data_IF_516505780046
#
_entry.id   IF_516505780046
#
_cell.length_a   1.000
_cell.length_b   1.000
_cell.length_c   1.000
_cell.angle_alpha   90.00
_cell.angle_beta   90.00
_cell.angle_gamma   90.00
#
_symmetry.space_group_name_H-M   'P 1'
#
loop_
_entity.id
_entity.type
_entity.pdbx_description
1 polymer ?
#
# COMPACT_ATOMS: atom_id res chain seq x y z
N UNK A 1 17.07 -14.67 26.88
CA UNK A 1 17.85 -14.49 25.74
C UNK A 1 17.17 -14.03 24.21
N UNK A 2 18.50 -14.03 23.73
CA UNK A 2 17.73 -12.86 21.97
C UNK A 2 16.87 -13.93 21.59
N UNK A 3 15.53 -14.08 21.59
CA UNK A 3 14.54 -15.00 20.62
C UNK A 3 15.25 -15.35 19.02
N UNK A 4 15.46 -16.60 19.05
CA UNK A 4 15.62 -16.66 17.49
C UNK A 4 14.51 -16.21 16.34
N UNK A 5 15.16 -15.22 16.06
CA UNK A 5 14.85 -14.97 14.81
C UNK A 5 14.04 -16.11 13.81
N UNK A 6 13.24 -16.02 13.17
CA UNK A 6 12.80 -17.60 12.09
C UNK A 6 13.28 -17.17 11.29
N UNK A 7 14.73 -17.61 11.08
CA UNK A 7 15.20 -17.27 9.44
C UNK A 7 14.55 -17.91 8.37
N UNK A 8 13.48 -17.30 7.40
CA UNK A 8 12.55 -17.53 6.64
C UNK A 8 13.68 -17.65 5.36
N UNK A 9 13.73 -19.34 4.99
CA UNK A 9 14.25 -20.01 4.19
C UNK A 9 13.35 -19.97 3.01
N UNK A 10 11.72 -19.87 2.70
CA UNK A 10 11.23 -20.36 1.58
C UNK A 10 9.98 -19.20 1.52
N UNK A 11 8.87 -18.99 0.81
CA UNK A 11 7.67 -18.39 0.87
C UNK A 11 6.54 -19.11 1.50
N UNK A 12 7.22 -20.23 1.72
CA UNK A 12 6.02 -21.11 3.10
C UNK A 12 6.46 -20.57 4.47
N UNK A 13 7.60 -20.48 4.28
CA UNK A 13 8.03 -19.86 6.02
C UNK A 13 7.41 -18.94 6.17
N UNK A 14 7.51 -17.74 5.36
CA UNK A 14 6.75 -16.44 5.63
C UNK A 14 5.33 -16.66 5.59
N UNK A 15 4.97 -17.25 4.99
CA UNK A 15 3.08 -17.71 4.85
C UNK A 15 3.08 -18.25 6.54
N UNK A 16 3.76 -18.73 7.48
CA UNK A 16 3.67 -19.29 8.72
C UNK A 16 3.97 -18.26 9.44
N UNK A 17 4.33 -17.40 8.95
CA UNK A 17 4.43 -15.83 9.94
C UNK A 17 3.79 -14.94 9.73
N UNK A 18 3.07 -15.13 8.79
CA UNK A 18 1.91 -14.30 8.18
C UNK A 18 0.65 -14.65 9.47
N UNK A 19 0.31 -16.38 9.27
CA UNK A 19 -0.70 -16.70 9.82
C UNK A 19 -0.42 -16.18 11.46
N UNK A 20 0.34 -16.23 12.25
CA UNK A 20 1.51 -15.79 13.49
C UNK A 20 0.50 -14.74 13.18
N UNK A 21 1.11 -13.81 12.94
CA UNK A 21 0.96 -12.39 12.66
C UNK A 21 -0.85 -11.94 12.35
N UNK A 22 -1.54 -12.70 12.16
CA UNK A 22 -3.09 -12.35 11.99
C UNK A 22 -3.68 -13.03 13.17
N UNK A 23 -3.42 -13.83 13.84
CA UNK A 23 -3.70 -14.25 15.70
C UNK A 23 -3.29 -13.14 16.21
N UNK A 24 -2.02 -12.88 16.24
CA UNK A 24 -1.36 -12.27 17.13
C UNK A 24 -2.20 -10.46 17.47
N UNK A 25 -2.56 -10.14 16.02
CA UNK A 25 -3.37 -8.87 15.98
C UNK A 25 -4.62 -8.54 16.29
N UNK A 26 -5.34 -9.74 16.37
CA UNK A 26 -6.54 -10.35 16.71
C UNK A 26 -7.40 -10.44 15.42
N UNK A 27 -6.89 -10.58 14.11
CA UNK A 27 -7.91 -9.82 12.98
C UNK A 27 -8.57 -11.34 12.01
N UNK A 28 -7.88 -12.59 12.93
CA UNK A 28 -8.28 -13.67 12.29
C UNK A 28 -9.73 -14.84 12.84
N UNK A 29 -10.71 -13.80 12.63
CA UNK A 29 -11.65 -14.34 12.87
C UNK A 29 -12.52 -15.40 11.62
N UNK A 30 -13.51 -16.33 11.87
CA UNK A 30 -14.19 -17.42 10.95
C UNK A 30 -13.79 -17.02 9.51
N UNK A 31 -14.50 -15.78 9.27
CA UNK A 31 -14.56 -15.08 7.54
C UNK A 31 -13.14 -14.97 6.72
N UNK A 32 -12.51 -14.22 7.68
CA UNK A 32 -10.90 -14.33 7.43
C UNK A 32 -9.91 -15.51 7.51
N UNK A 33 -9.91 -16.01 8.34
CA UNK A 33 -9.47 -17.72 8.75
C UNK A 33 -9.77 -18.66 7.73
N UNK A 34 -10.72 -18.39 7.12
CA UNK A 34 -10.95 -19.46 5.67
C UNK A 34 -10.53 -18.74 4.54
N UNK A 35 -10.41 -17.70 4.64
CA UNK A 35 -10.09 -17.31 2.94
C UNK A 35 -8.11 -17.29 3.12
N UNK A 36 -7.81 -17.91 1.48
CA UNK A 36 -6.80 -18.30 0.87
C UNK A 36 -6.47 -17.13 0.24
N UNK A 37 -4.86 -16.76 0.74
CA UNK A 37 -4.58 -15.99 -0.09
C UNK A 37 -3.48 -16.28 -1.29
N UNK A 38 -3.43 -15.66 -2.19
CA UNK A 38 -2.86 -15.74 -3.14
C UNK A 38 -2.11 -14.48 -3.75
N UNK A 39 -1.33 -14.15 -4.72
CA UNK A 39 -0.44 -14.05 -5.28
C UNK A 39 -1.56 -13.60 -6.95
N UNK A 40 -1.85 -12.19 -7.03
CA UNK A 40 -2.89 -11.60 -7.95
C UNK A 40 -1.95 -10.50 -9.02
N UNK A 41 -1.69 -11.32 -10.02
CA UNK A 41 -1.32 -10.43 -10.68
C UNK A 41 -2.11 -9.57 -12.28
N UNK A 42 -1.82 -8.29 -12.77
CA UNK A 42 -2.63 -7.84 -13.66
C UNK A 42 -1.50 -7.49 -14.81
N UNK A 43 -2.09 -7.71 -15.97
CA UNK A 43 -1.40 -7.00 -17.06
C UNK A 43 -1.16 -5.87 -17.44
N UNK A 44 0.44 -5.68 -17.84
CA UNK A 44 1.11 -4.39 -17.99
C UNK A 44 0.26 -4.13 -19.67
N UNK A 45 0.36 -2.67 -19.81
CA UNK A 45 -0.20 -2.26 -21.24
C UNK A 45 0.66 -2.40 -22.23
N UNK A 46 2.27 -2.60 -22.17
CA UNK A 46 3.29 -2.18 -22.85
C UNK A 46 4.31 -3.09 -22.01
N UNK A 47 4.95 -3.58 -23.15
CA UNK A 47 6.34 -4.57 -22.52
C UNK A 47 7.57 -2.94 -22.49
N UNK A 48 7.27 -2.06 -22.86
CA UNK A 48 8.36 -0.83 -23.10
C UNK A 48 8.27 -0.12 -22.21
N UNK A 49 10.05 0.10 -21.57
CA UNK A 49 9.25 1.74 -20.35
C UNK A 49 9.07 2.87 -21.15
N UNK A 50 8.08 3.45 -20.24
CA UNK A 50 7.43 5.02 -20.50
C UNK A 50 8.11 6.04 -20.37
N UNK A 51 9.04 6.04 -19.37
CA UNK A 51 9.46 7.24 -18.76
C UNK A 51 10.84 7.33 -18.25
N UNK A 52 11.62 8.36 -17.82
CA UNK A 52 12.72 8.57 -17.39
C UNK A 52 13.65 7.87 -18.51
N UNK A 53 15.23 7.48 -17.93
CA UNK A 53 16.63 7.57 -19.23
C UNK A 53 16.43 6.63 -20.03
N UNK A 54 15.64 5.51 -19.30
CA UNK A 54 15.23 4.07 -20.36
C UNK A 54 14.28 4.42 -20.99
N UNK A 55 13.47 5.16 -21.59
CA UNK A 55 12.49 5.21 -21.52
C UNK A 55 12.75 4.34 -23.29
N UNK A 56 11.81 3.82 -24.06
CA UNK A 56 11.50 2.85 -25.39
C UNK A 56 12.08 1.73 -25.02
N UNK A 57 13.52 1.56 -24.09
CA UNK A 57 13.66 -0.03 -23.97
C UNK A 57 13.09 -0.86 -23.60
N UNK A 58 13.09 -1.96 -23.51
CA UNK A 58 12.17 -3.54 -23.11
C UNK A 58 12.14 -3.06 -21.35
N UNK A 59 11.38 -3.56 -20.66
CA UNK A 59 10.76 -3.44 -19.19
C UNK A 59 11.75 -4.64 -18.79
N UNK A 60 11.96 -4.52 -17.23
CA UNK A 60 12.74 -5.24 -16.61
C UNK A 60 12.14 -6.58 -16.10
N UNK A 61 12.06 -7.91 -16.60
CA UNK A 61 11.74 -9.11 -16.11
C UNK A 61 12.22 -9.44 -14.78
N UNK A 62 13.75 -9.54 -14.25
CA UNK A 62 14.53 -9.61 -12.93
C UNK A 62 15.27 -8.57 -12.79
N UNK A 63 16.27 -8.93 -11.60
CA UNK A 63 17.01 -7.69 -11.14
C UNK A 63 18.00 -7.82 -11.72
N UNK A 64 18.79 -8.81 -12.57
CA UNK A 64 19.90 -8.87 -13.39
C UNK A 64 19.84 -7.91 -14.21
N UNK A 65 18.51 -7.40 -15.16
CA UNK A 65 18.76 -6.31 -16.46
C UNK A 65 18.32 -4.85 -15.95
N UNK A 66 18.41 -4.78 -14.32
CA UNK A 66 17.98 -3.34 -13.74
C UNK A 66 19.95 -2.97 -13.01
N UNK A 67 20.35 -1.77 -14.05
CA UNK A 67 21.68 -1.33 -14.38
C UNK A 67 22.90 -1.72 -13.44
N UNK A 68 22.36 -0.78 -12.14
CA UNK A 68 22.90 -0.29 -10.77
C UNK A 68 22.69 -0.99 -9.75
N UNK A 69 23.28 -1.27 -8.45
CA UNK A 69 22.94 -1.45 -7.34
C UNK A 69 22.32 -0.47 -6.37
N UNK A 70 22.11 1.06 -6.67
CA UNK A 70 21.20 2.06 -6.33
C UNK A 70 20.10 1.82 -6.75
N UNK A 71 20.10 1.03 -7.99
CA UNK A 71 18.15 1.04 -9.04
C UNK A 71 17.75 0.00 -7.89
N UNK A 72 18.51 -1.07 -7.98
CA UNK A 72 17.96 -1.97 -7.04
C UNK A 72 17.67 -1.70 -5.97
N UNK A 73 18.23 -1.06 -4.79
CA UNK A 73 17.72 -0.33 -3.76
C UNK A 73 16.99 0.01 -3.45
N UNK A 74 16.62 1.32 -4.60
CA UNK A 74 15.29 1.92 -4.42
C UNK A 74 14.11 1.58 -5.08
N UNK A 75 14.42 0.27 -5.66
CA UNK A 75 13.20 -0.16 -5.96
C UNK A 75 12.67 -1.48 -4.97
N UNK A 76 13.88 -2.14 -4.40
CA UNK A 76 13.31 -2.44 -2.64
C UNK A 76 12.76 -1.60 -2.42
N UNK A 77 13.68 -0.70 -1.71
CA UNK A 77 13.12 0.23 -0.71
C UNK A 77 11.12 0.70 -0.77
N UNK A 78 10.96 1.21 -2.28
CA UNK A 78 9.66 0.63 -3.35
C UNK A 78 8.94 0.12 -2.40
N UNK A 79 9.16 -1.09 -2.87
CA UNK A 79 8.04 -2.56 -2.58
C UNK A 79 7.84 -2.15 -1.43
N UNK A 80 8.87 -2.15 -0.49
CA UNK A 80 8.98 -2.11 1.38
C UNK A 80 8.02 -1.16 1.59
N UNK A 81 8.11 0.46 1.12
CA UNK A 81 7.04 0.64 1.63
C UNK A 81 6.00 1.05 1.34
N UNK A 82 5.60 0.30 0.35
CA UNK A 82 4.10 0.15 0.02
C UNK A 82 3.52 -1.08 0.48
N UNK A 83 4.28 -2.51 0.84
CA UNK A 83 4.01 -3.53 1.71
C UNK A 83 3.87 -3.21 3.20
N UNK A 84 4.38 -1.74 3.76
CA UNK A 84 4.54 -2.15 4.97
C UNK A 84 2.97 -1.01 5.42
N UNK A 85 2.42 -0.17 4.47
CA UNK A 85 1.16 0.51 4.23
C UNK A 85 -0.28 -0.79 4.89
N UNK A 86 0.41 -1.54 3.71
CA UNK A 86 -1.40 -2.89 3.80
C UNK A 86 -1.42 -3.47 5.29
N UNK A 87 0.20 -3.84 5.87
CA UNK A 87 -0.23 -4.45 7.26
C UNK A 87 -0.41 -3.36 8.58
N UNK A 88 -0.09 -2.36 8.34
CA UNK A 88 -0.38 -1.20 9.26
C UNK A 88 -2.06 -0.81 8.93
N UNK A 89 -3.06 -0.47 7.53
CA UNK A 89 -4.17 -0.41 7.62
C UNK A 89 -5.00 -1.53 8.77
N UNK A 90 -4.40 -2.64 8.50
CA UNK A 90 -5.13 -3.88 9.02
C UNK A 90 -4.46 -3.74 10.22
N UNK A 91 -3.71 -3.30 11.00
CA UNK A 91 -3.56 -3.20 12.67
C UNK A 91 -4.58 -1.83 13.30
N UNK A 92 -4.53 -0.67 12.09
CA UNK A 92 -4.77 0.30 12.69
C UNK A 92 -6.48 0.04 12.85
N UNK A 93 -6.82 -0.94 12.02
CA UNK A 93 -8.49 -0.51 12.14
C UNK A 93 -8.77 -2.08 13.01
N UNK A 94 -8.13 -3.04 13.43
CA UNK A 94 -8.65 -4.55 13.86
C UNK A 94 -9.61 -3.94 15.04
N UNK A 95 -9.60 -3.01 15.57
CA UNK A 95 -10.73 -3.04 16.72
C UNK A 95 -12.12 -2.91 16.23
N UNK A 96 -12.30 -2.16 15.20
CA UNK A 96 -13.53 -1.82 14.28
C UNK A 96 -14.55 -2.69 14.38
N UNK A 97 -14.34 -4.27 14.04
CA UNK A 97 -15.13 -5.47 14.33
C UNK A 97 -16.11 -5.51 15.27
N UNK A 98 -15.74 -4.95 16.21
CA UNK A 98 -16.32 -5.60 17.72
C UNK A 98 -17.54 -3.76 17.92
N UNK A 99 -17.43 -3.06 17.04
CA UNK A 99 -18.67 -1.70 17.03
C UNK A 99 -18.46 -1.52 15.65
N UNK A 100 -19.03 -2.68 14.66
CA UNK A 100 -19.37 -2.54 13.40
C UNK A 100 -21.24 -1.67 13.50
N UNK A 101 -21.24 -0.38 13.02
CA UNK A 101 -22.82 -0.23 13.06
C UNK A 101 -23.66 -0.69 12.21
N UNK A 102 -23.11 -2.01 11.22
CA UNK A 102 -24.25 -2.71 10.61
C UNK A 102 -23.72 -3.68 10.26
N UNK A 103 -24.66 -4.87 9.80
CA UNK A 103 -23.60 -5.82 9.31
C UNK A 103 -23.23 -5.79 8.06
N UNK A 104 -23.81 -5.15 6.99
CA UNK A 104 -23.24 -4.18 5.92
C UNK A 104 -21.75 -4.04 5.95
N UNK A 105 -21.53 -2.92 7.22
CA UNK A 105 -20.32 -2.23 7.30
C UNK A 105 -19.22 -3.07 8.04
N UNK A 106 -19.51 -4.38 8.58
CA UNK A 106 -18.82 -4.99 9.15
C UNK A 106 -18.61 -6.09 7.90
N UNK A 107 -19.13 -6.13 7.08
CA UNK A 107 -18.78 -7.11 5.59
C UNK A 107 -17.23 -6.07 4.93
N UNK A 108 -17.58 -5.51 5.01
CA UNK A 108 -17.06 -4.19 4.31
C UNK A 108 -15.93 -3.66 4.69
N UNK A 109 -15.36 -4.02 6.04
CA UNK A 109 -14.23 -4.39 6.53
C UNK A 109 -13.81 -5.61 6.41
N UNK A 110 -14.55 -6.28 6.97
CA UNK A 110 -13.80 -7.91 6.44
C UNK A 110 -13.49 -7.91 5.27
N UNK A 111 -13.88 -7.38 4.01
CA UNK A 111 -13.18 -7.37 2.60
C UNK A 111 -12.19 -6.38 2.71
N UNK A 112 -12.03 -5.30 3.17
CA UNK A 112 -11.04 -4.32 2.96
C UNK A 112 -10.09 -4.78 3.60
N UNK A 113 -9.84 -5.23 5.26
CA UNK A 113 -8.47 -6.22 5.75
C UNK A 113 -8.23 -7.21 4.75
N UNK A 114 -9.30 -8.32 3.88
CA UNK A 114 -8.66 -9.11 3.34
C UNK A 114 -7.91 -9.10 2.21
N UNK A 115 -8.16 -7.85 1.45
CA UNK A 115 -7.55 -7.30 0.88
C UNK A 115 -6.69 -6.60 0.61
N UNK A 116 -6.34 -5.94 1.86
CA UNK A 116 -4.93 -5.26 1.95
C UNK A 116 -3.84 -6.06 2.74
N UNK A 117 -4.72 -7.54 3.70
CA UNK A 117 -3.37 -8.56 3.28
C UNK A 117 -2.76 -9.44 2.88
N UNK A 118 -3.57 -9.27 1.27
CA UNK A 118 -3.39 -9.75 0.12
C UNK A 118 -2.51 -8.63 -0.40
N UNK A 119 -2.48 -7.10 -0.05
CA UNK A 119 -2.27 -6.20 -0.15
C UNK A 119 -0.40 -6.71 -0.03
N UNK A 120 -0.41 -6.76 1.00
CA UNK A 120 1.13 -7.06 1.60
C UNK A 120 1.70 -8.47 1.36
N UNK A 121 0.87 -9.36 0.72
CA UNK A 121 1.18 -10.75 0.91
C UNK A 121 1.91 -10.53 -0.73
N UNK A 122 0.92 -9.86 -1.76
CA UNK A 122 2.27 -9.82 -3.14
C UNK A 122 3.02 -8.99 -2.93
N UNK A 123 3.41 -8.09 -2.25
CA UNK A 123 4.69 -6.87 -2.23
C UNK A 123 5.63 -8.40 -1.31
N UNK A 124 5.44 -8.55 -0.38
CA UNK A 124 6.63 -9.79 0.00
C UNK A 124 6.46 -10.63 -0.86
N UNK A 125 5.74 -11.58 -1.58
CA UNK A 125 5.90 -12.50 -2.49
C UNK A 125 6.90 -11.50 -3.86
N UNK A 126 6.87 -10.67 -4.20
CA UNK A 126 7.96 -9.63 -4.80
C UNK A 126 9.23 -9.75 -4.41
N UNK A 127 8.96 -9.26 -3.25
CA UNK A 127 10.48 -9.46 -2.55
C UNK A 127 11.41 -10.66 -1.86
N UNK A 128 10.83 -11.74 -1.60
CA UNK A 128 11.09 -13.09 -2.02
C UNK A 128 11.72 -13.64 -2.91
N UNK A 129 11.00 -13.53 -3.93
CA UNK A 129 10.88 -14.16 -5.26
C UNK A 129 12.39 -13.40 -6.01
N UNK A 130 12.35 -12.29 -6.19
CA UNK A 130 13.18 -11.20 -6.91
C UNK A 130 14.41 -10.94 -5.93
N UNK A 131 14.80 -10.51 -4.92
CA UNK A 131 15.40 -9.72 -3.85
C UNK A 131 16.26 -10.55 -2.97
N UNK A 132 16.64 -12.08 -3.07
CA UNK A 132 17.11 -12.92 -2.85
C UNK A 132 17.21 -13.03 -0.75
N UNK A 133 18.35 -13.18 -0.25
CA UNK A 133 18.32 -12.83 1.36
C UNK A 133 17.75 -11.50 1.62
N UNK A 134 17.72 -10.28 1.27
CA UNK A 134 17.17 -9.05 1.72
C UNK A 134 16.12 -8.80 1.31
N UNK A 135 15.36 -9.25 0.59
CA UNK A 135 13.86 -9.51 0.16
C UNK A 135 13.48 -10.09 1.21
N UNK A 136 13.67 -11.43 1.56
CA UNK A 136 13.19 -12.06 2.65
C UNK A 136 12.88 -11.46 4.48
N UNK A 137 14.40 -10.57 4.51
CA UNK A 137 14.68 -10.40 5.66
C UNK A 137 13.57 -8.81 6.00
N UNK A 138 13.50 -7.83 4.53
CA UNK A 138 12.82 -6.85 4.92
C UNK A 138 10.81 -7.43 4.84
N UNK A 139 10.97 -8.61 3.98
CA UNK A 139 9.27 -9.26 4.07
C UNK A 139 8.88 -9.50 5.31
N UNK A 140 9.75 -10.16 6.24
CA UNK A 140 9.60 -10.96 7.71
C UNK A 140 9.43 -9.36 9.00
N UNK A 141 10.07 -8.30 8.40
CA UNK A 141 10.20 -6.96 9.20
C UNK A 141 8.94 -6.38 9.07
N UNK A 142 8.46 -6.46 7.75
CA UNK A 142 6.89 -5.97 8.01
C UNK A 142 6.00 -6.96 8.66
N UNK A 143 6.34 -7.72 9.20
CA UNK A 143 5.61 -8.71 9.97
C UNK A 143 5.60 -8.32 11.31
N UNK A 144 7.16 -8.10 11.14
CA UNK A 144 7.27 -7.73 12.65
C UNK A 144 7.14 -6.30 13.29
N UNK A 145 6.88 -5.40 12.48
CA UNK A 145 6.35 -3.85 13.14
C UNK A 145 4.98 -3.71 13.51
N UNK A 146 5.04 -2.63 14.16
CA UNK A 146 3.18 -2.71 14.76
C UNK A 146 3.03 -1.08 14.94
N UNK A 147 2.01 -0.93 14.09
CA UNK A 147 1.50 0.14 14.02
C UNK A 147 0.92 0.86 15.33
N UNK A 148 -0.07 0.40 16.40
CA UNK A 148 0.37 0.19 17.55
C UNK A 148 1.35 0.22 18.47
N UNK A 149 2.93 0.19 18.26
CA UNK A 149 3.93 0.82 19.01
C UNK A 149 4.57 1.70 17.97
N UNK A 150 3.81 2.24 17.43
CA UNK A 150 4.65 3.18 16.31
C UNK A 150 6.05 3.22 15.85
N UNK A 151 5.53 1.90 15.42
CA UNK A 151 6.92 0.66 14.40
C UNK A 151 6.91 1.32 12.48
N UNK A 152 5.71 1.56 12.24
CA UNK A 152 5.40 1.36 10.49
C UNK A 152 6.56 2.60 10.18
N UNK A 153 6.17 2.56 9.00
CA UNK A 153 7.39 3.36 8.44
C UNK A 153 7.08 4.59 7.89
N UNK A 154 5.98 4.97 7.83
CA UNK A 154 5.08 6.06 7.19
C UNK A 154 4.20 6.24 8.71
N UNK A 155 4.74 7.85 9.13
CA UNK A 155 3.71 8.44 10.48
C UNK A 155 2.24 8.49 10.03
N UNK A 156 1.79 8.44 9.10
CA UNK A 156 0.06 8.15 8.74
C UNK A 156 -0.21 6.86 9.73
N UNK A 157 0.49 6.08 9.34
CA UNK A 157 0.20 4.54 9.24
C UNK A 157 0.22 3.89 10.74
N UNK A 158 0.82 5.11 11.61
CA UNK A 158 0.69 4.99 12.88
C UNK A 158 -0.35 6.21 14.02
N UNK A 159 -0.87 6.54 12.81
CA UNK A 159 -2.33 7.77 14.00
C UNK A 159 -3.55 6.40 13.99
N UNK A 160 -4.01 6.77 15.16
CA UNK A 160 -5.08 5.42 15.71
C UNK A 160 -6.41 5.97 14.64
N UNK A 161 -7.11 4.55 14.59
CA UNK A 161 -8.36 4.99 13.75
C UNK A 161 -9.10 4.27 14.45
N UNK A 162 -9.48 4.93 15.57
CA UNK A 162 -10.46 4.88 16.83
C UNK A 162 -11.97 4.49 16.55
N UNK A 163 -12.97 4.86 15.73
CA UNK A 163 -14.10 4.13 14.94
C UNK A 163 -14.73 4.94 13.63
N UNK A 164 -15.56 4.72 13.65
CA UNK A 164 -15.94 4.09 12.16
C UNK A 164 -16.27 5.40 11.56
N UNK A 165 -15.94 6.55 12.14
CA UNK A 165 -16.02 8.01 11.32
C UNK A 165 -14.31 8.04 10.73
N UNK A 166 -13.50 7.88 11.67
CA UNK A 166 -11.91 7.55 11.34
C UNK A 166 -11.92 6.65 10.20
N UNK A 167 -12.65 5.44 10.51
CA UNK A 167 -12.01 4.22 9.24
C UNK A 167 -12.63 4.78 7.90
N UNK A 168 -14.10 5.57 7.76
CA UNK A 168 -14.44 6.02 6.46
C UNK A 168 -13.61 7.15 5.86
N UNK A 169 -13.34 8.15 6.78
CA UNK A 169 -12.59 8.73 6.45
C UNK A 169 -11.22 8.46 5.98
N UNK A 170 -10.01 7.36 6.51
CA UNK A 170 -8.93 7.05 5.98
C UNK A 170 -9.65 6.58 4.79
N UNK A 171 -10.08 5.79 4.41
CA UNK A 171 -10.69 4.54 3.39
C UNK A 171 -11.00 5.87 2.02
N UNK A 172 -11.51 6.91 2.76
CA UNK A 172 -11.84 8.17 1.58
C UNK A 172 -10.18 8.76 1.08
N UNK A 173 -9.54 8.64 2.46
CA UNK A 173 -8.13 9.69 1.63
C UNK A 173 -6.93 9.00 2.26
N UNK A 174 -6.49 8.08 2.85
CA UNK A 174 -5.85 7.00 2.79
C UNK A 174 -5.02 6.43 2.11
N UNK A 175 -6.41 5.58 1.83
CA UNK A 175 -6.10 4.69 0.53
C UNK A 175 -5.70 5.33 -0.72
N UNK A 176 -6.73 6.68 -0.66
CA UNK A 176 -6.94 7.52 -2.20
C UNK A 176 -4.90 7.94 -2.44
N UNK A 177 -4.47 8.32 -1.36
CA UNK A 177 -3.17 7.80 -1.53
C UNK A 177 -2.48 7.05 -1.96
N UNK A 178 -2.98 5.56 -1.13
CA UNK A 178 -2.52 4.53 -2.10
C UNK A 178 -2.95 4.38 -3.46
N UNK A 179 -3.73 4.79 -3.95
CA UNK A 179 -4.36 4.37 -5.09
C UNK A 179 -3.47 5.70 -6.05
N UNK A 180 -3.03 6.59 -5.64
CA UNK A 180 -2.04 7.35 -6.38
C UNK A 180 -0.72 6.63 -6.43
N UNK A 181 -0.26 6.57 -5.49
CA UNK A 181 1.21 5.74 -5.55
C UNK A 181 0.91 4.27 -6.25
N UNK A 182 0.11 3.70 -6.20
CA UNK A 182 0.06 2.62 -7.21
C UNK A 182 -0.60 2.53 -8.25
N UNK A 183 -1.18 3.73 -8.81
CA UNK A 183 -0.86 4.23 -9.96
C UNK A 183 0.45 4.42 -10.88
N UNK A 184 1.08 5.14 -10.10
CA UNK A 184 2.44 5.83 -10.34
C UNK A 184 3.33 4.77 -10.37
N UNK A 185 3.19 3.42 -9.61
CA UNK A 185 4.06 2.20 -9.33
C UNK A 185 3.53 1.55 -10.59
N UNK A 186 2.47 1.55 -11.21
CA UNK A 186 2.12 0.86 -12.50
C UNK A 186 2.78 0.65 -13.58
N UNK A 187 3.08 1.82 -13.56
CA UNK A 187 4.41 2.30 -15.08
C UNK A 187 6.05 1.63 -15.03
N UNK A 188 6.18 1.33 -13.61
CA UNK A 188 7.35 0.97 -13.67
C UNK A 188 8.32 0.03 -14.75
N UNK A 189 9.75 0.73 -14.78
CA UNK A 189 9.63 -0.23 -15.57
C UNK A 189 10.14 -1.45 -15.11
N UNK A 190 10.80 -2.21 -13.68
CA UNK A 190 10.23 -3.24 -13.50
C UNK A 190 9.07 -4.18 -13.61
N UNK A 191 8.90 -4.98 -14.28
CA UNK A 191 7.36 -5.79 -14.89
C UNK A 191 6.86 -6.23 -13.70
N UNK A 192 7.08 -7.10 -13.20
CA UNK A 192 6.93 -7.66 -11.80
C UNK A 192 6.33 -6.51 -11.12
N UNK A 193 6.84 -5.61 -10.63
CA UNK A 193 5.80 -4.40 -9.86
C UNK A 193 4.53 -4.39 -10.54
N UNK A 194 5.05 -3.52 -11.77
CA UNK A 194 3.82 -3.01 -12.22
C UNK A 194 2.41 -3.80 -12.64
N UNK A 195 2.93 -5.30 -13.06
CA UNK A 195 1.88 -6.11 -12.90
C UNK A 195 1.07 -6.32 -11.23
N UNK A 196 1.96 -6.50 -10.12
CA UNK A 196 1.67 -6.37 -9.05
C UNK A 196 0.52 -5.24 -8.91
N UNK A 197 0.88 -3.75 -9.13
CA UNK A 197 -0.21 -2.99 -8.86
C UNK A 197 -1.35 -2.72 -9.65
N UNK A 198 -1.28 -3.37 -10.77
CA UNK A 198 -2.53 -3.19 -11.71
C UNK A 198 -3.36 -4.33 -11.22
N UNK A 199 -3.49 -5.09 -10.36
CA UNK A 199 -4.65 -6.02 -9.85
C UNK A 199 -5.12 -5.17 -8.71
N UNK A 200 -3.69 -4.42 -7.72
CA UNK A 200 -4.14 -3.73 -6.79
C UNK A 200 -5.40 -2.61 -6.69
N UNK A 201 -5.26 -1.92 -7.80
CA UNK A 201 -5.86 -0.83 -8.10
C UNK A 201 -7.06 -1.17 -8.72
N UNK A 202 -7.58 -2.16 -9.39
CA UNK A 202 -9.06 -3.13 -8.93
C UNK A 202 -9.75 -3.02 -7.92
N UNK A 203 -9.10 -3.53 -7.00
CA UNK A 203 -10.09 -3.32 -5.58
C UNK A 203 -9.84 -2.23 -4.39
N UNK A 204 -8.65 -1.20 -4.96
CA UNK A 204 -8.43 0.02 -4.28
C UNK A 204 -9.76 0.63 -4.17
N UNK A 205 -10.48 0.41 -5.48
CA UNK A 205 -11.65 1.45 -6.07
C UNK A 205 -12.94 1.27 -4.84
N UNK A 206 -12.73 -0.12 -4.41
CA UNK A 206 -13.94 -0.99 -3.24
C UNK A 206 -14.01 0.17 -2.21
N UNK A 207 -12.61 0.12 -1.73
CA UNK A 207 -11.98 0.61 -0.76
C UNK A 207 -12.29 2.57 0.03
N UNK A 208 -11.84 3.50 -1.41
CA UNK A 208 -12.71 4.65 -1.28
C UNK A 208 -13.92 4.29 -1.61
N UNK A 209 -14.52 3.88 -2.13
CA UNK A 209 -16.08 3.65 -2.24
C UNK A 209 -16.59 3.53 -1.13
N UNK A 210 -16.08 2.51 -0.28
CA UNK A 210 -16.77 2.12 1.09
C UNK A 210 -16.65 3.63 2.32
N UNK A 211 -15.47 4.04 1.93
CA UNK A 211 -15.35 5.90 2.75
C UNK A 211 -16.29 6.55 2.21
N UNK A 212 -16.42 6.87 1.24
CA UNK A 212 -17.21 7.72 0.44
C UNK A 212 -18.36 7.43 0.84
N UNK A 213 -18.85 6.21 0.77
CA UNK A 213 -20.89 5.96 1.01
C UNK A 213 -21.12 5.82 2.65
N UNK A 214 -19.86 5.64 3.18
CA UNK A 214 -20.27 5.59 4.32
C UNK A 214 -20.04 7.19 5.44
N UNK A 215 -19.18 7.81 4.93
CA UNK A 215 -19.36 9.73 4.58
C UNK A 215 -20.60 9.70 4.48
N UNK A 216 -21.43 9.71 2.78
CA UNK A 216 -22.40 9.73 2.64
C UNK A 216 -23.75 9.87 3.68
N UNK A 217 -23.77 8.28 4.34
CA UNK A 217 -24.65 7.95 4.73
C UNK A 217 -25.00 8.73 6.19
N UNK A 218 -23.72 8.86 6.95
CA UNK A 218 -23.57 9.68 8.21
C UNK A 218 -23.93 10.80 8.04
N UNK A 219 -23.45 11.76 6.79
CA UNK A 219 -24.19 13.22 6.70
C UNK A 219 -25.74 12.97 6.27
N UNK A 220 -26.21 12.22 5.78
CA UNK A 220 -27.35 12.20 5.50
C UNK A 220 -28.68 11.92 6.07
N UNK A 221 -28.02 10.72 7.21
CA UNK A 221 -28.45 11.18 8.74
C UNK A 221 -28.76 12.13 9.33
N UNK A 222 -28.10 13.00 9.09
CA UNK A 222 -28.02 14.40 9.87
C UNK A 222 -27.68 14.17 11.80
N UNK A 223 -27.47 13.26 12.28
CA UNK A 223 -27.44 12.95 13.70
C UNK A 223 -26.07 13.78 14.07
N UNK A 224 -24.69 13.08 13.94
CA UNK A 224 -23.08 14.19 13.90
C UNK A 224 -23.14 15.78 13.52
N UNK A 225 -23.01 16.68 14.07
CA UNK A 225 -22.94 17.88 13.81
C UNK A 225 -21.84 17.70 12.79
N UNK A 226 -22.09 18.51 11.96
CA UNK A 226 -21.05 18.51 10.66
C UNK A 226 -19.83 20.00 11.38
N UNK A 227 -19.53 20.10 12.12
CA UNK A 227 -18.22 21.02 12.80
C UNK A 227 -17.39 19.41 13.27
N UNK A 228 -18.02 18.44 13.81
CA UNK A 228 -17.28 17.27 14.16
C UNK A 228 -16.87 16.82 13.54
N UNK A 229 -17.67 16.39 12.34
CA UNK A 229 -17.41 16.20 11.29
C UNK A 229 -16.10 16.28 10.48
N UNK A 230 -16.06 17.60 9.90
CA UNK A 230 -14.98 18.58 9.63
C UNK A 230 -13.75 17.63 10.40
N UNK A 231 -13.50 17.97 11.66
CA UNK A 231 -12.45 17.55 12.73
C UNK A 231 -11.66 15.82 12.11
N UNK A 232 -12.75 15.17 11.72
CA UNK A 232 -12.00 14.03 11.32
C UNK A 232 -11.79 14.05 9.97
N UNK A 233 -12.36 14.91 8.80
CA UNK A 233 -11.82 15.71 7.56
C UNK A 233 -10.31 15.78 7.88
N UNK A 234 -10.67 16.90 8.67
CA UNK A 234 -9.08 17.82 9.04
C UNK A 234 -7.97 16.79 9.33
N UNK A 235 -7.97 15.40 10.24
CA UNK A 235 -7.29 15.03 10.63
C UNK A 235 -6.32 14.07 10.09
N UNK A 236 -7.77 13.27 8.83
CA UNK A 236 -6.63 12.53 7.96
C UNK A 236 -6.42 12.92 6.50
N UNK A 237 -7.02 14.29 6.37
CA UNK A 237 -6.59 14.92 5.01
C UNK A 237 -5.18 15.25 4.87
N UNK A 238 -4.92 15.90 6.39
CA UNK A 238 -3.70 16.34 6.12
C UNK A 238 -2.75 15.50 6.53
N UNK A 239 -3.13 13.90 7.13
CA UNK A 239 -1.84 13.05 7.55
C UNK A 239 -1.95 12.32 5.75
N UNK A 240 -2.81 12.56 5.19
CA UNK A 240 -2.94 11.93 3.65
C UNK A 240 -1.85 12.87 2.73
N UNK A 241 -1.93 14.34 2.86
CA UNK A 241 -0.93 14.98 2.22
C UNK A 241 0.14 14.39 2.44
N UNK A 242 0.59 14.60 3.86
CA UNK A 242 2.25 14.14 4.48
C UNK A 242 2.51 12.89 3.80
N UNK A 243 1.82 11.90 2.83
CA UNK A 243 2.01 10.58 2.65
C UNK A 243 2.80 10.99 1.26
N UNK A 244 2.66 11.97 0.49
CA UNK A 244 3.22 12.38 -0.83
C UNK A 244 5.00 12.80 -0.64
N UNK A 245 4.96 12.83 0.44
CA UNK A 245 6.40 13.61 0.88
C UNK A 245 6.74 14.90 0.74
N UNK A 246 7.97 15.30 -0.21
CA UNK A 246 8.13 16.84 0.24
C UNK A 246 8.85 17.47 -1.63
N UNK A 247 8.34 18.58 -1.80
CA UNK A 247 9.08 19.21 -3.09
C UNK A 247 10.43 19.42 -3.17
N UNK A 248 10.63 19.20 -4.06
CA UNK A 248 12.26 19.07 -4.32
C UNK A 248 13.20 17.63 -3.69
N UNK A 249 12.22 16.64 -4.30
CA UNK A 249 13.10 15.39 -3.65
C UNK A 249 13.58 14.87 -4.64
N UNK A 250 15.04 14.22 -3.73
CA UNK A 250 16.21 13.67 -4.27
C UNK A 250 16.02 12.14 -4.76
N UNK A 251 15.36 11.88 -3.99
CA UNK A 251 14.49 10.07 -4.54
C UNK A 251 13.42 9.95 -5.18
N UNK A 252 12.70 11.43 -5.01
CA UNK A 252 11.69 11.03 -5.89
C UNK A 252 12.11 11.31 -7.56
N UNK A 253 13.08 12.15 -7.44
CA UNK A 253 13.68 12.48 -8.86
C UNK A 253 14.34 11.83 -9.57
N UNK A 254 15.25 10.62 -8.62
CA UNK A 254 16.00 9.49 -9.09
C UNK A 254 15.22 8.66 -9.53
N UNK A 255 14.02 8.36 -8.47
CA UNK A 255 13.36 7.20 -8.82
C UNK A 255 12.26 7.13 -10.22
N UNK A 256 12.05 8.68 -10.69
CA UNK A 256 10.86 8.99 -11.90
C UNK A 256 12.77 8.78 -12.93
N UNK A 257 13.93 9.48 -12.65
CA UNK A 257 14.99 9.29 -13.98
C UNK A 257 15.42 7.34 -13.93
N UNK A 258 15.46 6.79 -13.12
CA UNK A 258 15.60 5.09 -13.57
C UNK A 258 14.36 4.14 -13.89
N UNK A 259 12.95 5.35 -13.54
CA UNK A 259 12.01 4.41 -14.49
C UNK A 259 11.44 3.49 -13.33
N UNK A 260 12.11 4.09 -12.14
CA UNK A 260 11.00 2.78 -10.95
C UNK A 260 9.55 3.10 -10.60
N UNK A 261 9.15 4.79 -10.71
CA UNK A 261 7.97 5.67 -10.39
C UNK A 261 7.31 6.68 -11.27
N UNK A 262 6.55 6.81 -11.88
CA UNK A 262 5.95 7.67 -13.13
C UNK A 262 5.22 8.46 -12.56
N UNK A 263 4.99 9.65 -13.16
CA UNK A 263 3.96 10.57 -12.30
C UNK A 263 1.93 9.55 -12.73
N UNK A 264 1.44 10.20 -11.94
CA UNK A 264 0.05 9.70 -12.34
C UNK A 264 -0.50 9.95 -13.44
N UNK A 265 -0.83 8.79 -14.73
CA UNK A 265 -1.61 8.43 -15.53
C UNK A 265 -0.31 9.11 -16.58
N UNK A 266 1.38 8.55 -16.33
CA UNK A 266 2.72 9.01 -17.14
C UNK A 266 2.12 9.07 -18.72
N UNK A 267 1.78 7.94 -19.61
CA UNK A 267 1.36 8.08 -20.67
C UNK A 267 0.35 9.11 -21.32
N UNK A 268 -0.70 9.74 -20.55
CA UNK A 268 -1.17 10.68 -20.70
C UNK A 268 -1.00 12.36 -20.58
N UNK A 269 0.54 12.63 -20.22
CA UNK A 269 0.83 13.68 -19.50
C UNK A 269 1.46 14.03 -20.89
N UNK A 270 0.87 15.24 -21.07
CA UNK A 270 1.29 15.85 -22.82
C UNK A 270 2.61 16.95 -22.25
N UNK A 271 2.58 17.02 -21.21
CA UNK A 271 3.96 17.79 -20.59
C UNK A 271 5.28 16.86 -19.73
N UNK A 272 6.33 17.46 -20.52
CA UNK A 272 7.46 16.89 -19.84
C UNK A 272 7.45 16.86 -18.38
N UNK A 273 7.99 15.95 -17.57
CA UNK A 273 8.15 16.09 -16.26
C UNK A 273 8.67 17.16 -15.74
N UNK A 274 8.35 18.12 -14.56
CA UNK A 274 9.09 18.31 -14.04
C UNK A 274 9.74 17.48 -12.88
N UNK A 275 11.04 17.61 -12.43
CA UNK A 275 11.79 16.61 -11.84
C UNK A 275 11.26 16.94 -10.39
N UNK A 276 10.88 18.32 -10.34
CA UNK A 276 11.02 19.32 -8.70
C UNK A 276 10.22 18.66 -7.85
N UNK A 277 8.87 18.59 -9.27
CA UNK A 277 7.23 18.58 -8.61
C UNK A 277 6.59 17.44 -9.44
N UNK A 278 6.98 16.68 -8.72
CA UNK A 278 6.92 14.96 -9.62
C UNK A 278 5.43 14.70 -9.26
N UNK A 279 5.07 15.01 -8.09
CA UNK A 279 4.04 14.76 -7.18
C UNK A 279 2.86 15.51 -7.82
N UNK A 280 2.96 16.83 -8.19
CA UNK A 280 2.14 17.69 -8.64
C UNK A 280 1.16 16.73 -9.60
N UNK A 281 -0.02 16.71 -9.50
CA UNK A 281 -1.46 16.57 -10.45
C UNK A 281 -1.97 17.84 -10.97
N UNK A 282 -1.42 18.45 -12.53
CA UNK A 282 -1.39 19.56 -13.13
C UNK A 282 -2.21 19.02 -14.38
#
# INVERSE_FOLDING_TARGET
MPGKVAKIGTFSDWVGLFDEWRKEIGVNRDEIAEFKFDTLYGAIETEEIQFGHFKSRRKWENLRLIPTQQMRDALLNMIVYQGDTEFASVEQQRHLFETAPTDWDRRAITRVMIEEMRHGWQMCALLIEHFGYSGKVEAQKMLERRAFENKRLLGAFNVDVDNWMDFFTYTDFVDRDGKFQLQMLKYSAFAPLGRSMSYMLREEAFHMGTGNDGLRRIVEAGVIPAWLIQKYLNKWISSSYDLFGTDHSSSAHWAYVWGIKGRYDEPKNDRQADLDDLNDYN
#
